data_IF_291424235275
#
_entry.id   IF_291424235275
#
_cell.length_a   1.000
_cell.length_b   1.000
_cell.length_c   1.000
_cell.angle_alpha   90.00
_cell.angle_beta   90.00
_cell.angle_gamma   90.00
#
_symmetry.space_group_name_H-M   'P 1'
#
loop_
_entity.id
_entity.type
_entity.pdbx_description
1 polymer ?
#
# COMPACT_ATOMS: atom_id res chain seq x y z
N UNK A 1 -7.99 25.25 -6.63
CA UNK A 1 -7.55 24.43 -6.77
C UNK A 1 -7.29 22.93 -6.65
N UNK A 2 -7.65 22.68 -7.41
CA UNK A 2 -7.36 21.18 -6.49
C UNK A 2 -6.85 20.74 -7.11
N UNK A 3 -6.06 20.21 -6.52
CA UNK A 3 -5.02 18.90 -7.06
C UNK A 3 -5.92 17.54 -6.52
N UNK A 4 -6.02 17.03 -7.45
CA UNK A 4 -6.99 16.11 -7.84
C UNK A 4 -6.10 15.01 -7.98
N UNK A 5 -4.90 15.29 -8.49
CA UNK A 5 -3.59 14.12 -8.20
C UNK A 5 -4.20 13.03 -7.86
N UNK A 6 -4.03 12.41 -6.70
CA UNK A 6 -3.78 11.29 -6.29
C UNK A 6 -4.53 11.48 -5.04
N UNK A 7 -5.86 10.67 -5.20
CA UNK A 7 -6.59 10.54 -3.88
C UNK A 7 -7.09 9.07 -3.84
N UNK A 8 -6.42 8.29 -4.33
CA UNK A 8 -6.96 6.68 -3.87
C UNK A 8 -5.89 5.95 -3.65
N UNK A 9 -5.03 5.53 -2.87
CA UNK A 9 -3.75 4.78 -2.49
C UNK A 9 -3.90 3.57 -2.03
N UNK A 10 -3.23 2.35 -2.13
CA UNK A 10 -3.15 1.67 -2.12
C UNK A 10 -1.94 1.25 -1.31
N UNK A 11 -2.32 0.62 -0.12
CA UNK A 11 -0.96 0.68 0.45
C UNK A 11 -1.05 -1.25 0.87
N UNK A 12 0.23 -1.79 0.70
CA UNK A 12 0.46 -3.15 0.79
C UNK A 12 2.01 -3.44 1.38
N UNK A 13 1.99 -4.34 2.32
CA UNK A 13 3.08 -4.24 3.24
C UNK A 13 3.28 -5.93 3.73
N UNK A 14 4.70 -6.09 3.23
CA UNK A 14 5.25 -8.23 4.21
C UNK A 14 4.59 -7.89 5.63
N UNK A 15 3.95 -8.66 5.94
CA UNK A 15 3.42 -9.11 6.91
C UNK A 15 4.00 -9.05 8.42
N UNK A 16 5.24 -9.58 7.78
CA UNK A 16 6.56 -10.23 9.43
C UNK A 16 7.35 -8.93 9.47
N UNK A 17 7.49 -7.87 9.05
CA UNK A 17 8.67 -7.07 8.88
C UNK A 17 8.49 -6.41 10.11
N UNK A 18 9.16 -5.91 10.83
CA UNK A 18 9.19 -5.74 12.33
C UNK A 18 9.32 -4.17 12.05
N UNK A 19 9.97 -3.58 11.18
CA UNK A 19 9.70 -2.23 11.14
C UNK A 19 8.13 -1.92 10.36
N UNK A 20 7.28 -2.47 9.80
CA UNK A 20 6.85 -1.87 8.93
C UNK A 20 5.25 -1.38 9.62
N UNK A 21 5.01 -2.01 11.28
CA UNK A 21 4.03 -1.60 12.49
C UNK A 21 4.24 -0.31 12.34
N UNK A 22 5.76 0.69 12.51
CA UNK A 22 6.09 1.95 12.97
C UNK A 22 5.66 2.71 11.58
N UNK A 23 6.22 2.39 10.85
CA UNK A 23 6.06 3.11 9.20
C UNK A 23 4.58 3.14 8.74
N UNK A 24 3.81 1.99 8.38
CA UNK A 24 2.75 1.88 8.64
C UNK A 24 1.27 2.76 9.43
N UNK A 25 2.12 2.73 11.07
CA UNK A 25 1.21 3.78 12.00
C UNK A 25 1.16 4.70 11.90
N UNK A 26 2.76 5.29 10.89
CA UNK A 26 2.79 6.77 10.19
C UNK A 26 2.11 7.30 9.40
N UNK A 27 2.05 6.20 8.45
CA UNK A 27 2.21 6.67 6.84
C UNK A 27 0.64 6.93 6.66
N UNK A 28 -0.09 5.76 7.16
CA UNK A 28 -1.53 5.74 6.79
C UNK A 28 -1.95 6.85 7.92
N UNK A 29 -2.41 7.17 8.88
CA UNK A 29 -2.22 8.28 9.27
C UNK A 29 -2.27 9.77 8.42
N UNK A 30 -1.21 9.89 8.27
CA UNK A 30 -0.57 10.70 7.52
C UNK A 30 -1.47 10.65 5.45
N UNK A 31 -1.53 9.72 5.64
CA UNK A 31 -2.04 9.77 4.06
C UNK A 31 -3.56 10.40 4.59
N UNK A 32 -4.38 9.75 5.47
CA UNK A 32 -5.29 10.14 5.58
C UNK A 32 -5.95 11.72 6.11
N UNK A 33 -4.30 12.29 6.72
CA UNK A 33 -4.94 13.19 7.02
C UNK A 33 -4.67 14.55 5.53
N UNK A 34 -4.08 13.79 4.30
CA UNK A 34 -4.16 14.72 3.26
C UNK A 34 -5.30 14.42 2.71
N UNK A 35 -6.36 13.86 3.06
CA UNK A 35 -7.68 13.71 2.14
C UNK A 35 -7.27 12.44 1.53
N UNK A 36 -6.59 11.74 1.33
CA UNK A 36 -6.22 10.03 0.62
C UNK A 36 -7.11 9.35 0.94
N UNK A 37 -7.42 8.53 0.23
CA UNK A 37 -8.60 7.40 0.48
C UNK A 37 -7.78 6.41 0.46
N UNK A 38 -7.25 5.70 1.33
CA UNK A 38 -6.76 4.57 1.89
C UNK A 38 -7.06 3.06 1.60
N UNK A 39 -6.78 2.36 0.87
CA UNK A 39 -7.32 0.69 0.70
C UNK A 39 -6.14 0.02 0.88
N UNK A 40 -6.40 -0.77 2.21
CA UNK A 40 -5.18 -2.11 2.33
C UNK A 40 -6.07 -3.26 1.95
N UNK A 41 -5.31 -4.39 1.58
CA UNK A 41 -5.29 -5.97 1.56
C UNK A 41 -5.69 -6.04 3.19
N UNK A 42 -6.03 -7.21 3.18
CA UNK A 42 -6.28 -7.97 4.89
C UNK A 42 -4.95 -8.17 5.17
N UNK A 43 -3.98 -8.43 4.98
CA UNK A 43 -2.97 -8.90 5.51
C UNK A 43 -2.00 -7.34 5.82
N UNK A 44 -1.92 -6.26 4.87
CA UNK A 44 -1.55 -4.76 5.68
C UNK A 44 -2.67 -4.60 6.81
N UNK A 45 -3.93 -4.54 6.63
CA UNK A 45 -4.82 -4.38 7.47
C UNK A 45 -4.77 -4.83 8.96
N UNK A 46 -4.14 -5.57 9.03
CA UNK A 46 -4.27 -6.68 10.22
C UNK A 46 -2.93 -6.32 10.89
N UNK A 47 -2.11 -5.97 10.29
CA UNK A 47 -0.87 -4.76 11.39
C UNK A 47 -1.22 -4.11 11.74
N UNK A 48 -2.06 -3.06 11.31
CA UNK A 48 -2.59 -2.17 12.56
C UNK A 48 -3.99 -2.37 12.96
N UNK A 49 -4.36 -3.30 13.17
CA UNK A 49 -5.60 -3.52 13.66
C UNK A 49 -6.71 -3.04 12.85
N UNK A 50 -6.90 -2.95 11.84
CA UNK A 50 -7.84 -2.32 10.85
C UNK A 50 -8.44 -4.11 10.53
N UNK A 51 -9.58 -3.57 9.55
CA UNK A 51 -10.24 -4.53 8.77
C UNK A 51 -10.56 -4.68 7.45
N UNK A 52 -10.10 -5.00 6.30
CA UNK A 52 -10.33 -4.82 5.25
C UNK A 52 -10.63 -6.51 4.77
N UNK A 53 -11.43 -5.97 2.91
CA UNK A 53 -11.68 -7.37 2.58
C UNK A 53 -11.36 -7.21 1.31
N UNK A 54 -10.60 -6.20 0.90
CA UNK A 54 -9.94 -6.10 -0.41
C UNK A 54 -8.97 -6.77 -0.59
N UNK A 55 -8.85 -7.12 -2.23
CA UNK A 55 -8.26 -7.87 -3.08
C UNK A 55 -7.13 -7.06 -3.55
N UNK A 56 -5.98 -7.77 -3.24
CA UNK A 56 -4.58 -6.82 -4.30
C UNK A 56 -5.34 -6.23 -5.78
N UNK A 57 -6.16 -7.04 -6.36
CA UNK A 57 -6.52 -6.88 -7.78
C UNK A 57 -7.37 -5.60 -7.91
N UNK A 58 -8.08 -5.28 -6.47
CA UNK A 58 -9.39 -4.50 -6.32
C UNK A 58 -9.03 -3.27 -6.21
N UNK A 59 -8.03 -3.51 -5.37
CA UNK A 59 -6.97 -2.28 -4.89
C UNK A 59 -6.80 -1.57 -6.31
N UNK A 60 -5.91 -2.42 -7.19
CA UNK A 60 -5.29 -2.32 -8.12
C UNK A 60 -5.99 -1.19 -9.11
N UNK A 61 -7.69 -1.85 -9.39
CA UNK A 61 -8.27 -1.02 -10.17
C UNK A 61 -8.94 0.44 -9.86
N UNK A 62 -8.69 0.42 -8.53
CA UNK A 62 -9.04 1.96 -8.30
C UNK A 62 -8.47 2.83 -7.56
N UNK A 63 -6.87 2.23 -7.24
CA UNK A 63 -6.31 3.14 -6.68
C UNK A 63 -5.66 3.80 -7.91
N UNK A 64 -5.04 4.98 -7.54
CA UNK A 64 -4.16 6.29 -7.90
C UNK A 64 -2.77 5.84 -8.04
N UNK A 65 -2.42 5.27 -6.80
CA UNK A 65 -0.75 4.61 -6.34
C UNK A 65 -1.09 3.62 -5.99
N UNK A 66 0.09 3.04 -5.57
CA UNK A 66 0.10 1.88 -4.99
C UNK A 66 1.32 2.15 -4.48
N UNK A 67 1.67 2.14 -2.80
CA UNK A 67 2.69 2.04 -1.58
C UNK A 67 2.80 0.28 -1.23
N UNK A 68 4.42 0.23 -1.71
CA UNK A 68 4.59 -1.46 -1.04
C UNK A 68 5.63 -1.23 -0.56
N UNK A 69 5.13 -1.55 0.99
CA UNK A 69 6.11 -1.55 1.63
C UNK A 69 7.06 -3.21 1.87
N UNK A 70 8.50 -3.63 1.27
CA UNK A 70 8.76 -4.73 2.00
C UNK A 70 9.83 -5.05 0.79
N UNK A 71 9.93 -6.21 0.61
CA UNK A 71 11.06 -6.30 -0.16
C UNK A 71 10.79 -6.68 -1.96
N UNK A 72 11.62 -7.17 -2.56
CA UNK A 72 11.69 -7.62 -3.66
C UNK A 72 9.89 -9.21 -4.23
N UNK A 73 10.11 -9.64 -3.14
CA UNK A 73 8.74 -10.66 -3.82
C UNK A 73 7.35 -10.49 -3.09
N UNK A 74 7.45 -9.10 -1.92
CA UNK A 74 6.22 -8.57 -2.03
C UNK A 74 5.45 -7.15 -3.31
N UNK A 75 7.49 -7.04 -3.43
CA UNK A 75 6.60 -6.10 -4.93
C UNK A 75 6.22 -6.51 -5.98
N UNK A 76 7.00 -7.79 -6.65
CA UNK A 76 6.49 -8.30 -7.55
C UNK A 76 5.24 -8.87 -7.01
N UNK A 77 4.21 -9.57 -6.16
CA UNK A 77 3.25 -9.57 -6.24
C UNK A 77 2.16 -8.32 -6.33
N UNK A 78 2.50 -7.51 -6.00
CA UNK A 78 2.01 -6.36 -5.86
C UNK A 78 1.75 -5.95 -7.46
N UNK A 79 3.08 -5.84 -8.53
CA UNK A 79 3.30 -5.56 -9.19
C UNK A 79 2.65 -6.50 -10.56
N UNK A 80 2.27 -7.67 -10.49
CA UNK A 80 1.78 -8.68 -11.34
C UNK A 80 -0.15 -8.29 -11.19
N UNK A 81 -0.42 -7.68 -10.07
CA UNK A 81 -1.69 -7.28 -9.67
C UNK A 81 -1.81 -6.29 -10.61
N UNK A 82 -1.42 -5.74 -10.39
CA UNK A 82 -1.30 -3.71 -10.69
C UNK A 82 -1.06 -3.24 -12.36
N UNK A 83 -0.24 -4.40 -12.92
CA UNK A 83 0.38 -4.41 -13.94
C UNK A 83 -1.04 -4.13 -14.98
N UNK A 84 -2.25 -5.26 -15.15
CA UNK A 84 -2.93 -4.91 -16.54
C UNK A 84 -4.13 -3.54 -16.17
N UNK A 85 -3.62 -2.64 -14.79
CA UNK A 85 -4.27 -1.43 -15.13
C UNK A 85 -3.39 0.09 -15.18
N UNK A 86 -2.11 -0.12 -15.28
CA UNK A 86 -1.13 0.49 -15.35
C UNK A 86 -1.11 1.60 -14.00
N UNK A 87 -1.49 1.26 -13.00
CA UNK A 87 -0.92 1.89 -11.69
C UNK A 87 0.33 2.08 -11.52
N UNK A 88 0.81 2.96 -11.40
CA UNK A 88 1.94 3.62 -10.25
C UNK A 88 2.20 2.98 -9.17
N UNK A 89 3.81 2.40 -8.98
CA UNK A 89 3.65 1.69 -7.99
C UNK A 89 5.01 2.54 -7.36
N UNK A 90 4.97 3.24 -5.83
CA UNK A 90 6.22 3.51 -4.98
C UNK A 90 6.51 2.16 -4.07
N UNK A 91 7.72 2.02 -4.46
CA UNK A 91 8.11 0.90 -3.55
C UNK A 91 9.01 1.33 -2.69
N UNK A 92 9.33 1.36 -1.11
CA UNK A 92 9.85 1.20 -0.49
C UNK A 92 10.53 -0.11 0.63
N UNK A 93 11.95 -0.29 0.32
CA UNK A 93 12.65 -1.27 0.82
C UNK A 93 12.76 -1.25 2.27
N UNK A 94 12.03 -2.41 2.86
CA UNK A 94 12.32 -1.97 4.33
C UNK A 94 13.91 -2.31 4.42
N UNK A 95 14.33 -2.66 4.16
CA UNK A 95 15.86 -2.98 4.29
C UNK A 95 16.54 -3.50 4.48
N UNK A 96 16.46 -4.45 4.19
CA UNK A 96 17.02 -5.14 4.22
C UNK A 96 17.76 -6.33 3.39
N UNK A 97 18.61 -6.49 3.18
CA UNK A 97 18.95 -7.26 2.92
C UNK A 97 18.68 -8.09 2.96
N UNK A 98 18.50 -8.51 3.85
CA UNK A 98 18.57 -9.87 4.60
C UNK A 98 18.01 -10.23 4.16
#
# INVERSE_FOLDING_TARGET
MSNERVKKIGVFCKPKAPSAIDILGRLIPWLRKQNCHVFLDTGTADIINETSSYEKREISQQADLLIVLGGDGTLLGVARSAHPYNVPILAVNLGSLG
#
